data_IF_901677370115
#
_entry.id   IF_901677370115
#
_cell.length_a   1.000
_cell.length_b   1.000
_cell.length_c   1.000
_cell.angle_alpha   90.00
_cell.angle_beta   90.00
_cell.angle_gamma   90.00
#
_symmetry.space_group_name_H-M   'P 1'
#
loop_
_entity.id
_entity.type
_entity.pdbx_description
1 polymer ?
#
# COMPACT_ATOMS: atom_id res chain seq x y z
N UNK A 1 -10.46 11.54 1.30
CA UNK A 1 -10.43 10.05 2.29
C UNK A 1 -11.02 10.07 2.98
N UNK A 2 -11.91 8.98 3.33
CA UNK A 2 -12.94 8.92 4.08
C UNK A 2 -12.31 8.05 5.80
N UNK A 3 -12.71 9.05 6.67
CA UNK A 3 -12.34 8.88 7.95
C UNK A 3 -13.37 8.95 8.64
N UNK A 4 -13.24 8.42 9.99
CA UNK A 4 -14.44 8.76 11.42
C UNK A 4 -13.83 8.65 12.60
N UNK A 5 -14.55 9.09 13.85
CA UNK A 5 -13.90 8.83 15.04
C UNK A 5 -13.24 7.70 15.39
N UNK A 6 -11.86 8.08 16.20
CA UNK A 6 -11.29 6.50 16.32
C UNK A 6 -10.58 6.45 15.15
N UNK A 7 -9.84 6.87 14.02
CA UNK A 7 -9.89 6.22 12.87
C UNK A 7 -7.96 6.62 12.91
N UNK A 8 -6.85 5.70 12.64
CA UNK A 8 -5.65 5.66 12.92
C UNK A 8 -5.47 6.79 12.09
N UNK A 9 -4.99 7.86 12.50
CA UNK A 9 -4.15 9.51 12.24
C UNK A 9 -3.27 9.26 11.19
N UNK A 10 -2.20 7.76 11.10
CA UNK A 10 -1.38 8.01 9.62
C UNK A 10 -2.03 7.22 8.66
N UNK A 11 -3.10 6.24 9.05
CA UNK A 11 -3.78 5.57 7.91
C UNK A 11 -4.39 7.14 6.76
N UNK A 12 -4.39 8.31 7.55
CA UNK A 12 -5.46 9.04 6.90
C UNK A 12 -4.69 10.18 6.42
N UNK A 13 -3.43 10.63 7.18
CA UNK A 13 -2.71 11.71 6.40
C UNK A 13 -1.53 11.13 6.33
N UNK A 14 -0.92 9.50 6.04
CA UNK A 14 -0.32 9.06 5.32
C UNK A 14 0.07 8.69 3.47
N UNK A 15 -1.24 8.21 3.32
CA UNK A 15 -1.56 8.53 2.42
C UNK A 15 -1.59 10.33 1.18
N UNK A 16 -2.14 10.95 2.28
CA UNK A 16 -2.63 12.19 1.69
C UNK A 16 -1.63 13.00 1.97
N UNK A 17 -0.34 12.65 2.32
CA UNK A 17 0.56 13.75 2.52
C UNK A 17 1.45 12.98 1.00
N UNK A 18 1.63 11.78 0.23
CA UNK A 18 2.32 11.60 -0.50
C UNK A 18 1.39 12.23 -1.90
N UNK A 19 0.27 12.45 -1.78
CA UNK A 19 -0.37 13.04 -3.09
C UNK A 19 -0.02 14.31 -2.82
N UNK A 20 -0.24 15.05 -2.31
CA UNK A 20 -0.17 16.40 -1.28
C UNK A 20 1.34 17.02 -2.08
N UNK A 21 2.31 16.22 -1.69
CA UNK A 21 3.36 16.57 -1.65
C UNK A 21 3.89 16.38 -3.15
N UNK A 22 3.47 14.79 -3.57
CA UNK A 22 3.04 15.06 -5.55
C UNK A 22 2.71 16.31 -6.28
N UNK A 23 1.56 16.85 -5.80
CA UNK A 23 0.70 17.89 -6.41
C UNK A 23 2.02 19.11 -6.02
N UNK A 24 2.66 19.54 -5.05
CA UNK A 24 3.68 20.64 -4.74
C UNK A 24 4.71 20.30 -6.05
N UNK A 25 5.37 18.94 -5.68
CA UNK A 25 6.21 18.98 -6.58
C UNK A 25 6.95 19.18 -8.08
N UNK A 26 5.04 18.51 -8.18
CA UNK A 26 4.69 18.76 -10.07
C UNK A 26 4.83 20.14 -10.43
N UNK A 27 3.95 21.04 -9.37
CA UNK A 27 4.12 22.62 -9.59
C UNK A 27 4.92 22.95 -9.88
N UNK A 28 6.06 22.70 -8.47
CA UNK A 28 7.50 23.42 -8.76
C UNK A 28 8.20 23.09 -9.59
N UNK A 29 8.45 21.95 -10.33
CA UNK A 29 9.12 21.63 -11.31
C UNK A 29 8.18 21.81 -12.57
N UNK A 30 7.09 22.53 -13.00
CA UNK A 30 6.50 23.28 -13.69
C UNK A 30 6.15 22.52 -14.78
N UNK A 31 5.31 20.87 -14.49
CA UNK A 31 5.54 19.99 -14.89
C UNK A 31 3.29 20.18 -15.02
N UNK A 32 3.00 20.66 -14.66
CA UNK A 32 1.15 21.17 -14.65
C UNK A 32 0.99 22.39 -14.09
N UNK A 33 0.49 23.43 -14.64
CA UNK A 33 0.20 25.24 -14.05
C UNK A 33 -0.99 24.50 -12.67
N UNK A 34 -1.88 23.61 -13.15
CA UNK A 34 -2.97 23.19 -12.42
C UNK A 34 -2.70 21.90 -11.25
N UNK A 35 -3.55 22.18 -10.18
CA UNK A 35 -3.50 21.38 -9.03
C UNK A 35 -4.42 20.01 -9.57
N UNK A 36 -3.07 19.15 -9.57
CA UNK A 36 -2.98 17.49 -9.97
C UNK A 36 -3.90 17.16 -9.01
N UNK A 37 -3.42 17.05 -7.67
CA UNK A 37 -4.15 16.28 -6.56
C UNK A 37 -4.81 17.54 -5.62
N UNK A 38 -6.31 17.57 -5.64
CA UNK A 38 -7.23 17.62 -4.41
C UNK A 38 -7.41 16.91 -3.38
N UNK A 39 -6.73 16.77 -2.43
CA UNK A 39 -6.83 16.00 -1.43
C UNK A 39 -7.71 16.47 -0.16
N UNK A 40 -8.54 15.70 0.45
CA UNK A 40 -9.81 16.08 0.98
C UNK A 40 -10.06 14.86 2.04
N UNK A 41 -10.25 15.06 3.11
CA UNK A 41 -10.91 14.46 4.35
C UNK A 41 -12.52 14.45 4.06
N UNK A 42 -12.92 13.35 4.59
CA UNK A 42 -14.51 13.36 4.32
C UNK A 42 -15.16 11.83 5.44
N UNK A 43 -15.97 12.91 6.37
CA UNK A 43 -16.60 12.05 7.35
C UNK A 43 -18.25 11.75 7.64
N UNK A 44 -18.59 11.61 8.61
CA UNK A 44 -20.18 11.31 8.56
C UNK A 44 -20.40 12.75 8.77
N UNK A 45 -20.05 13.97 9.50
CA UNK A 45 -20.35 14.63 9.55
C UNK A 45 -19.29 15.87 9.28
N UNK A 46 -19.46 17.28 8.75
CA UNK A 46 -17.94 18.34 8.69
C UNK A 46 -17.71 18.56 9.94
N UNK A 47 -15.92 18.87 10.59
CA UNK A 47 -15.42 19.49 11.49
C UNK A 47 -14.89 18.46 12.16
N UNK A 48 -14.23 18.97 13.20
CA UNK A 48 -13.18 18.55 13.89
C UNK A 48 -13.52 16.69 14.51
N UNK A 49 -12.62 15.34 14.73
CA UNK A 49 -12.93 14.63 14.79
C UNK A 49 -11.97 14.28 15.73
N UNK A 50 -12.11 13.48 16.88
CA UNK A 50 -10.67 12.74 17.64
C UNK A 50 -9.99 11.19 16.81
N UNK A 51 -8.78 11.10 16.60
CA UNK A 51 -7.77 9.80 16.07
C UNK A 51 -7.90 9.59 17.39
N UNK A 52 -7.56 8.04 16.81
CA UNK A 52 -7.01 6.97 17.71
C UNK A 52 -5.67 7.56 18.71
N UNK A 53 -4.91 8.44 18.11
CA UNK A 53 -3.86 8.61 18.93
C UNK A 53 -4.34 10.27 19.73
N UNK A 54 -5.46 10.43 20.04
CA UNK A 54 -5.71 11.94 20.29
C UNK A 54 -5.83 12.76 19.74
N UNK A 55 -5.26 12.61 18.21
CA UNK A 55 -4.72 14.19 17.72
C UNK A 55 -6.36 14.49 17.03
N UNK A 56 -6.90 15.09 16.47
CA UNK A 56 -7.81 16.07 15.75
C UNK A 56 -7.80 16.04 14.59
N UNK A 57 -8.28 15.48 13.98
CA UNK A 57 -8.42 16.11 12.24
C UNK A 57 -9.91 16.59 12.03
N UNK A 58 -9.78 17.24 10.97
CA UNK A 58 -11.05 18.10 10.61
C UNK A 58 -11.21 17.71 9.59
N UNK A 59 -12.66 16.88 9.13
CA UNK A 59 -13.62 16.96 7.78
C UNK A 59 -13.94 17.49 7.53
N UNK A 60 -13.18 18.25 6.38
CA UNK A 60 -14.21 19.67 5.55
C UNK A 60 -15.48 19.61 5.22
N UNK A 61 -16.42 17.99 4.76
CA UNK A 61 -17.79 17.87 4.34
C UNK A 61 -18.25 16.25 4.73
N UNK A 62 -19.22 16.11 4.88
CA UNK A 62 -19.74 14.97 5.09
C UNK A 62 -19.69 13.91 4.12
N UNK A 63 -19.42 12.82 4.34
CA UNK A 63 -19.24 11.98 3.13
C UNK A 63 -20.48 11.80 2.25
N UNK A 64 -21.63 12.16 2.55
CA UNK A 64 -22.84 12.36 1.87
C UNK A 64 -23.58 13.07 0.88
N UNK A 65 -22.12 14.20 1.11
CA UNK A 65 -22.52 15.11 0.26
C UNK A 65 -21.19 15.09 -0.86
N UNK A 66 -20.78 14.37 -0.49
CA UNK A 66 -19.18 13.80 -2.74
C UNK A 66 -20.48 13.12 -3.51
N UNK A 67 -20.42 13.88 -4.62
CA UNK A 67 -20.58 13.17 -6.04
C UNK A 67 -20.07 12.41 -6.59
N UNK A 68 -18.45 12.87 -6.66
CA UNK A 68 -17.85 12.00 -7.67
C UNK A 68 -16.23 12.54 -6.71
N UNK A 69 -15.03 11.35 -6.73
CA UNK A 69 -13.90 11.74 -6.84
C UNK A 69 -13.07 10.50 -7.41
N UNK A 70 -11.41 10.85 -7.66
CA UNK A 70 -10.99 9.82 -8.78
C UNK A 70 -10.74 8.83 -7.66
N UNK A 71 -10.54 9.08 -6.82
CA UNK A 71 -9.87 8.17 -5.86
C UNK A 71 -9.98 8.45 -4.10
N UNK A 72 -11.01 7.34 -4.07
CA UNK A 72 -11.87 7.17 -2.65
C UNK A 72 -11.07 5.92 -1.79
N UNK A 73 -10.32 6.39 -0.75
CA UNK A 73 -9.49 5.53 0.20
C UNK A 73 -9.72 5.69 1.41
N UNK A 74 -10.43 4.47 2.25
CA UNK A 74 -11.01 4.42 3.61
C UNK A 74 -10.33 4.07 4.74
N UNK A 75 -9.97 5.04 5.31
CA UNK A 75 -9.18 4.90 6.38
C UNK A 75 -9.21 3.26 7.66
N UNK A 76 -8.05 3.06 8.21
CA UNK A 76 -8.37 2.48 9.58
C UNK A 76 -8.65 2.53 10.49
N UNK A 77 -8.89 2.08 11.85
CA UNK A 77 -8.34 2.62 13.12
C UNK A 77 -9.28 2.04 14.10
N UNK A 78 -9.66 2.29 15.58
CA UNK A 78 -10.15 1.50 16.73
C UNK A 78 -11.52 1.44 16.16
N UNK A 79 -11.91 2.43 15.47
CA UNK A 79 -13.42 3.14 15.50
C UNK A 79 -14.04 1.98 13.78
N UNK A 80 -13.49 1.34 13.62
CA UNK A 80 -13.43 0.81 12.29
C UNK A 80 -15.18 -0.13 12.34
N UNK A 81 -15.45 -0.86 14.17
CA UNK A 81 -15.99 -1.49 14.34
C UNK A 81 -17.67 -0.65 14.00
N UNK A 82 -18.00 0.56 14.62
CA UNK A 82 -18.61 1.05 14.16
C UNK A 82 -18.66 1.61 12.68
N UNK A 83 -18.36 1.90 12.21
CA UNK A 83 -18.41 2.10 10.78
C UNK A 83 -18.38 0.61 9.61
N UNK A 84 -17.77 -0.05 10.15
CA UNK A 84 -18.04 -1.81 10.09
C UNK A 84 -19.92 -2.14 9.99
N UNK A 85 -20.59 -1.62 10.98
CA UNK A 85 -22.02 -1.81 11.02
C UNK A 85 -23.02 -0.76 10.37
N UNK A 86 -22.40 0.37 10.19
CA UNK A 86 -23.15 1.51 9.70
C UNK A 86 -23.49 0.87 8.52
N UNK A 87 -25.24 0.73 7.56
CA UNK A 87 -25.57 0.57 6.46
C UNK A 87 -25.81 1.93 5.84
N UNK A 88 -25.59 2.78 6.28
CA UNK A 88 -25.83 3.92 5.55
C UNK A 88 -24.45 4.06 4.90
N UNK A 89 -23.16 3.79 5.55
CA UNK A 89 -21.80 4.09 5.08
C UNK A 89 -21.93 3.36 3.82
N UNK A 90 -22.53 1.91 4.14
CA UNK A 90 -21.83 0.88 3.18
C UNK A 90 -22.88 1.26 2.04
N UNK A 91 -24.43 1.75 2.04
CA UNK A 91 -24.76 1.95 1.19
C UNK A 91 -24.35 3.16 -0.15
N UNK A 92 -23.49 4.66 0.64
CA UNK A 92 -22.82 5.48 0.05
C UNK A 92 -21.54 4.68 -0.68
N UNK A 93 -20.76 4.00 -0.39
CA UNK A 93 -19.49 3.25 -0.30
C UNK A 93 -19.78 2.70 -1.81
N UNK A 94 -21.10 1.65 -1.72
CA UNK A 94 -21.61 0.67 -3.26
C UNK A 94 -21.97 2.03 -4.32
N UNK A 95 -22.71 3.27 -3.83
CA UNK A 95 -23.27 3.97 -4.40
C UNK A 95 -21.57 4.79 -5.25
N UNK A 96 -20.93 4.89 -4.39
CA UNK A 96 -19.20 5.75 -4.92
C UNK A 96 -18.41 4.64 -5.95
N UNK A 97 -18.43 3.39 -5.73
CA UNK A 97 -17.85 2.60 -5.94
C UNK A 97 -18.20 2.68 -7.24
N UNK A 98 -19.35 2.26 -7.95
CA UNK A 98 -19.28 2.86 -9.59
C UNK A 98 -18.71 4.20 -10.24
N UNK A 99 -18.81 5.05 -9.31
CA UNK A 99 -18.00 6.67 -9.75
C UNK A 99 -16.74 6.75 -9.74
N UNK A 100 -15.97 5.89 -9.06
CA UNK A 100 -14.57 6.37 -8.67
C UNK A 100 -13.80 5.57 -9.49
N UNK A 101 -12.51 6.13 -10.30
CA UNK A 101 -11.53 5.13 -10.88
C UNK A 101 -11.26 3.87 -9.89
N UNK A 102 -10.91 4.40 -8.63
CA UNK A 102 -10.03 3.74 -7.62
C UNK A 102 -10.75 3.72 -6.32
N UNK A 103 -10.85 2.60 -5.74
CA UNK A 103 -11.62 2.41 -4.58
C UNK A 103 -10.70 1.38 -3.59
N UNK A 104 -10.40 2.27 -2.67
CA UNK A 104 -9.14 1.78 -1.67
C UNK A 104 -8.91 1.83 0.22
N UNK A 105 -8.41 1.11 0.36
CA UNK A 105 -8.67 0.81 2.03
C UNK A 105 -6.93 0.68 2.35
N UNK A 106 -6.98 0.98 3.84
CA UNK A 106 -5.74 1.13 4.96
C UNK A 106 -6.36 0.57 6.10
N UNK A 107 -5.37 -0.40 5.91
CA UNK A 107 -5.31 -1.23 7.75
C UNK A 107 -6.39 -1.84 7.48
N UNK A 108 -7.34 -2.13 8.68
CA UNK A 108 -8.88 -2.78 8.59
C UNK A 108 -9.90 -1.73 7.97
N UNK A 109 -9.36 -0.85 7.16
CA UNK A 109 -10.45 -0.53 6.72
C UNK A 109 -10.84 -1.46 5.87
N UNK A 110 -10.18 -1.98 5.33
CA UNK A 110 -10.63 -3.57 4.12
C UNK A 110 -12.15 -4.19 5.05
N UNK A 111 -11.93 -3.95 6.23
CA UNK A 111 -13.46 -4.48 6.64
C UNK A 111 -14.49 -3.57 6.46
N UNK A 112 -14.26 -2.50 6.58
CA UNK A 112 -16.16 -2.41 5.70
C UNK A 112 -15.99 -2.08 3.95
N UNK A 113 -14.95 -2.09 3.56
CA UNK A 113 -15.10 -2.69 2.38
C UNK A 113 -15.62 -3.84 2.02
N UNK A 114 -15.09 -4.53 2.65
CA UNK A 114 -15.39 -6.53 2.83
C UNK A 114 -17.53 -6.18 3.42
N UNK A 115 -17.87 -5.83 4.44
CA UNK A 115 -18.99 -5.93 5.22
C UNK A 115 -19.71 -4.77 3.77
N UNK A 116 -19.52 -3.86 3.09
CA UNK A 116 -20.04 -3.05 1.77
C UNK A 116 -20.41 -3.96 0.75
N UNK A 117 -19.41 -5.80 0.45
CA UNK A 117 -19.58 -6.12 -0.29
C UNK A 117 -18.75 -5.90 -1.57
N UNK A 118 -18.02 -5.34 -1.50
CA UNK A 118 -17.56 -3.85 -2.31
C UNK A 118 -15.71 -4.80 -2.59
N UNK A 119 -15.42 -6.09 -1.73
CA UNK A 119 -14.33 -6.88 -2.25
C UNK A 119 -14.79 -8.47 -2.23
N UNK A 120 -16.14 -8.91 -2.63
CA UNK A 120 -16.50 -10.03 -3.25
C UNK A 120 -15.79 -10.46 -4.30
N UNK A 121 -15.24 -11.96 -4.66
CA UNK A 121 -14.26 -12.02 -5.69
C UNK A 121 -13.39 -11.77 -6.03
N UNK A 122 -12.53 -10.40 -4.87
CA UNK A 122 -11.37 -9.96 -5.12
C UNK A 122 -10.61 -10.43 -4.41
N UNK A 123 -9.27 -10.28 -4.88
CA UNK A 123 -8.20 -10.31 -4.09
C UNK A 123 -7.54 -9.14 -3.03
N UNK A 124 -7.59 -9.25 -1.73
CA UNK A 124 -7.58 -8.27 -0.64
C UNK A 124 -6.34 -8.29 0.16
N UNK A 125 -6.15 -7.63 0.93
CA UNK A 125 -5.10 -7.48 2.18
C UNK A 125 -6.00 -6.23 2.99
N UNK A 126 -4.91 -6.48 4.52
CA UNK A 126 -5.69 -5.84 5.19
C UNK A 126 -4.12 -5.65 6.46
N UNK A 127 -4.67 -5.00 7.44
CA UNK A 127 -3.50 -5.10 8.65
C UNK A 127 -3.30 -6.71 9.20
N UNK A 128 -2.07 -7.29 9.38
CA UNK A 128 -1.99 -7.95 9.94
C UNK A 128 -2.50 -9.07 11.12
N UNK A 129 -3.11 -8.00 12.19
CA UNK A 129 -3.95 -8.58 13.17
C UNK A 129 -5.41 -8.72 12.80
N UNK A 130 -5.71 -8.32 11.89
CA UNK A 130 -7.52 -8.47 11.31
C UNK A 130 -7.11 -9.43 9.67
N UNK A 131 -6.27 -9.77 9.18
CA UNK A 131 -6.03 -10.75 8.53
C UNK A 131 -7.12 -12.18 8.43
N UNK A 132 -7.58 -12.41 9.71
CA UNK A 132 -8.44 -13.84 10.43
C UNK A 132 -9.81 -13.39 9.77
N UNK A 133 -10.24 -12.06 10.46
CA UNK A 133 -11.77 -11.32 10.25
C UNK A 133 -11.64 -10.93 8.49
N UNK A 134 -10.91 -10.57 8.15
CA UNK A 134 -10.99 -10.63 6.06
C UNK A 134 -10.78 -11.65 6.09
N UNK A 135 -10.86 -13.24 6.15
CA UNK A 135 -10.75 -14.16 6.22
C UNK A 135 -12.34 -14.47 6.03
N UNK A 136 -13.21 -14.15 7.36
CA UNK A 136 -14.63 -14.51 7.63
C UNK A 136 -14.99 -13.63 6.59
N UNK A 137 -14.77 -12.77 5.76
CA UNK A 137 -15.47 -12.24 4.63
C UNK A 137 -16.15 -12.72 3.52
N UNK A 138 -17.38 -13.38 3.25
CA UNK A 138 -17.70 -14.05 1.84
C UNK A 138 -17.19 -13.34 0.47
N UNK A 139 -15.94 -14.50 0.10
CA UNK A 139 -15.80 -14.63 -1.44
C UNK A 139 -14.54 -13.43 -1.24
N UNK A 140 -14.02 -13.29 -0.08
CA UNK A 140 -12.70 -12.33 -0.44
C UNK A 140 -11.20 -13.25 -0.40
N UNK A 141 -10.38 -13.23 -1.40
CA UNK A 141 -9.01 -13.77 -1.74
C UNK A 141 -8.36 -13.26 -1.29
N UNK A 142 -8.24 -13.77 0.59
CA UNK A 142 -7.22 -12.72 1.36
C UNK A 142 -5.69 -13.16 1.20
N UNK A 143 -4.31 -12.36 0.63
CA UNK A 143 -3.18 -11.93 0.21
C UNK A 143 -2.68 -11.42 1.77
N UNK A 144 -2.23 -12.95 2.24
CA UNK A 144 -1.52 -12.38 4.24
C UNK A 144 -0.47 -11.37 4.19
N UNK A 145 0.82 -12.17 3.08
CA UNK A 145 1.70 -11.23 3.03
C UNK A 145 2.18 -10.04 2.78
N UNK A 146 1.56 -9.71 1.82
CA UNK A 146 1.21 -8.37 0.74
C UNK A 146 0.96 -7.27 1.76
N UNK A 147 2.09 -5.94 1.29
CA UNK A 147 1.78 -5.02 1.90
C UNK A 147 1.03 -3.81 1.40
N UNK A 148 0.35 -4.16 0.41
CA UNK A 148 -0.74 -3.72 -0.46
C UNK A 148 -1.05 -4.72 -1.61
N UNK A 149 -2.46 -4.50 -2.37
CA UNK A 149 -3.03 -5.10 -3.05
C UNK A 149 -3.85 -4.31 -4.32
N UNK A 150 -3.40 -4.63 -5.19
CA UNK A 150 -4.22 -4.35 -6.45
C UNK A 150 -5.19 -5.47 -7.11
N UNK A 151 -6.60 -5.24 -7.36
CA UNK A 151 -7.19 -6.10 -7.59
C UNK A 151 -8.14 -5.27 -8.80
N UNK A 152 -7.93 -4.84 -10.12
CA UNK A 152 -8.28 -4.32 -10.71
C UNK A 152 -8.48 -2.70 -10.48
N UNK A 153 -9.80 -2.18 -9.84
CA UNK A 153 -9.90 -0.46 -9.19
C UNK A 153 -10.13 -0.73 -8.11
N UNK A 154 -9.33 -1.54 -7.25
CA UNK A 154 -9.64 -2.07 -5.78
C UNK A 154 -8.09 -2.07 -5.04
N UNK A 155 -8.26 -1.47 -4.41
CA UNK A 155 -6.99 -0.86 -3.67
C UNK A 155 -7.29 -1.54 -2.70
N UNK A 156 -6.24 -2.15 -1.30
CA UNK A 156 -6.30 -2.22 -0.05
C UNK A 156 -5.16 -2.65 -0.04
N UNK A 157 -4.82 -2.14 1.49
CA UNK A 157 -2.83 -2.19 2.12
C UNK A 157 -3.09 -2.63 3.68
N UNK A 158 -1.92 -2.97 4.14
CA UNK A 158 -1.94 -3.57 5.38
C UNK A 158 -2.25 -2.45 6.51
N UNK A 159 -1.94 -1.36 6.05
CA UNK A 159 -2.05 0.52 7.23
C UNK A 159 -0.67 0.56 7.72
N UNK A 160 -0.93 1.83 7.80
CA UNK A 160 0.13 2.95 8.36
C UNK A 160 0.89 3.11 7.29
N UNK A 161 2.03 2.88 7.61
CA UNK A 161 3.39 3.23 6.30
C UNK A 161 2.63 2.34 4.90
N UNK A 162 2.33 1.37 5.06
CA UNK A 162 1.89 0.69 4.23
C UNK A 162 0.80 1.15 3.12
N UNK A 163 0.36 2.03 3.95
CA UNK A 163 -0.81 2.86 2.96
C UNK A 163 -0.20 4.12 2.14
N UNK A 164 1.09 4.20 2.36
CA UNK A 164 1.98 5.52 2.06
C UNK A 164 2.86 4.90 0.89
N UNK A 165 2.76 3.28 1.19
CA UNK A 165 3.26 2.51 -0.25
C UNK A 165 2.49 2.03 -1.14
N UNK A 166 1.10 2.33 -0.82
CA UNK A 166 0.08 1.78 -1.99
C UNK A 166 -0.21 3.22 -2.64
N UNK A 167 -0.35 4.31 -1.63
CA UNK A 167 -0.49 5.86 -2.61
C UNK A 167 0.95 6.12 -3.65
N UNK A 168 2.52 5.90 -2.96
CA UNK A 168 3.39 5.82 -4.37
C UNK A 168 2.99 5.32 -5.50
N UNK A 169 2.59 3.85 -5.76
CA UNK A 169 2.43 3.03 -6.45
C UNK A 169 0.95 3.64 -7.29
N UNK A 170 -0.18 4.28 -6.75
CA UNK A 170 -0.94 4.74 -7.39
C UNK A 170 -0.61 6.28 -7.98
N UNK A 171 0.81 7.22 -7.47
CA UNK A 171 1.07 7.74 -8.07
C UNK A 171 2.18 7.87 -9.03
N UNK A 172 2.83 6.58 -9.08
CA UNK A 172 3.58 5.85 -10.04
C UNK A 172 2.74 5.90 -11.73
N UNK A 173 1.33 5.08 -11.40
CA UNK A 173 0.80 4.54 -12.31
C UNK A 173 0.43 6.27 -13.07
N UNK A 174 -0.16 7.31 -12.24
CA UNK A 174 0.05 8.39 -13.01
C UNK A 174 0.53 9.23 -13.25
N UNK A 175 2.03 9.43 -12.74
CA UNK A 175 3.02 9.82 -13.19
C UNK A 175 3.72 9.53 -13.50
N UNK A 176 4.29 8.58 -13.70
CA UNK A 176 5.40 7.12 -14.09
C UNK A 176 6.43 7.09 -12.74
N UNK A 177 7.51 6.25 -13.05
CA UNK A 177 8.50 6.26 -11.39
C UNK A 177 9.09 7.45 -11.91
N UNK A 178 9.59 8.10 -12.58
CA UNK A 178 10.80 9.36 -12.07
C UNK A 178 10.24 9.82 -11.29
N UNK A 179 8.92 10.41 -11.40
CA UNK A 179 7.96 11.45 -10.48
C UNK A 179 7.92 10.47 -8.66
N UNK A 180 7.23 9.59 -8.86
CA UNK A 180 6.53 8.40 -7.94
C UNK A 180 8.88 8.37 -7.15
N UNK A 181 9.48 8.27 -7.69
CA UNK A 181 10.79 8.13 -7.06
C UNK A 181 11.10 9.40 -5.94
N UNK A 182 11.43 10.36 -6.64
CA UNK A 182 11.30 12.07 -6.52
C UNK A 182 10.30 12.06 -4.96
N UNK A 183 9.27 12.10 -5.22
CA UNK A 183 8.59 12.22 -4.18
C UNK A 183 8.76 11.25 -2.79
N UNK A 184 9.13 10.24 -3.15
CA UNK A 184 9.68 8.59 -2.48
C UNK A 184 11.02 9.40 -1.47
N UNK A 185 11.37 10.20 -2.13
CA UNK A 185 12.92 10.65 -1.63
C UNK A 185 12.84 11.60 -1.16
N UNK A 186 11.88 12.52 -1.08
CA UNK A 186 11.55 13.68 -0.17
C UNK A 186 11.19 13.22 0.56
N UNK A 187 10.26 12.47 0.71
CA UNK A 187 9.48 11.78 1.90
C UNK A 187 10.31 10.65 2.89
N UNK A 188 11.71 10.39 2.54
CA UNK A 188 12.43 9.30 2.82
C UNK A 188 11.72 8.22 2.88
N UNK A 189 11.18 7.45 2.03
CA UNK A 189 10.54 6.78 2.04
C UNK A 189 10.99 5.45 0.68
N UNK A 190 11.09 4.07 0.51
CA UNK A 190 11.20 3.31 -0.38
C UNK A 190 10.40 3.52 -0.73
N UNK A 191 10.39 3.76 -2.81
CA UNK A 191 9.37 3.34 -3.54
C UNK A 191 8.48 1.89 -3.54
N UNK A 192 9.53 1.12 -3.56
CA UNK A 192 9.45 -0.35 -3.39
C UNK A 192 9.77 -0.79 -2.20
N UNK A 193 9.17 -1.43 -1.35
CA UNK A 193 10.03 -2.07 -0.10
C UNK A 193 10.26 -3.35 -0.06
N UNK A 194 10.94 -3.73 -0.04
CA UNK A 194 11.31 -4.66 0.43
C UNK A 194 10.59 -5.49 1.21
N UNK A 195 9.99 -6.90 0.52
CA UNK A 195 9.67 -7.53 2.07
C UNK A 195 7.97 -7.79 1.94
N UNK A 196 7.37 -8.24 2.80
CA UNK A 196 5.91 -8.58 2.79
C UNK A 196 5.71 -8.19 4.70
N UNK A 197 4.43 -8.35 5.14
CA UNK A 197 3.89 -7.81 6.53
C UNK A 197 4.23 -8.77 6.92
N UNK A 198 4.45 -10.47 6.93
CA UNK A 198 5.07 -11.83 7.70
C UNK A 198 6.55 -11.12 8.22
N UNK A 199 7.38 -10.75 7.16
CA UNK A 199 8.76 -9.98 7.58
C UNK A 199 8.73 -9.42 8.75
N UNK A 200 7.78 -8.26 9.15
CA UNK A 200 8.10 -7.03 9.97
C UNK A 200 7.11 -7.89 11.27
N UNK A 201 6.11 -9.06 11.31
CA UNK A 201 5.65 -9.48 12.45
C UNK A 201 6.75 -10.75 12.71
N UNK A 202 7.47 -11.16 12.08
CA UNK A 202 8.49 -12.55 12.28
C UNK A 202 9.85 -11.77 12.97
N UNK A 203 10.03 -10.89 12.60
CA UNK A 203 10.85 -10.06 13.52
C UNK A 203 10.48 -8.78 14.60
N UNK A 204 9.49 -8.74 14.44
CA UNK A 204 8.89 -8.51 15.76
C UNK A 204 8.54 -9.02 16.59
N UNK A 205 7.78 -10.61 16.32
CA UNK A 205 7.77 -11.63 17.44
C UNK A 205 8.85 -11.80 18.32
N UNK A 206 10.09 -12.10 17.41
CA UNK A 206 11.05 -12.24 17.82
C UNK A 206 11.71 -11.26 18.78
N UNK A 207 11.74 -9.97 18.60
CA UNK A 207 12.23 -9.18 19.20
C UNK A 207 11.03 -8.35 20.49
N UNK A 208 10.18 -9.31 21.07
CA UNK A 208 9.17 -8.89 22.00
C UNK A 208 9.27 -10.25 22.52
N UNK A 209 9.93 -11.66 22.63
CA UNK A 209 9.99 -12.51 23.39
C UNK A 209 10.56 -12.02 24.91
N UNK A 210 10.03 -11.94 25.41
CA UNK A 210 10.20 -12.02 26.76
C UNK A 210 11.73 -12.86 27.37
N UNK A 211 11.79 -13.79 26.49
CA UNK A 211 13.31 -15.13 26.66
C UNK A 211 14.40 -14.44 26.09
N UNK A 212 15.38 -13.63 26.84
CA UNK A 212 16.42 -13.06 25.94
C UNK A 212 17.24 -14.25 25.00
N UNK A 213 17.39 -15.55 25.21
CA UNK A 213 17.81 -16.76 25.20
C UNK A 213 17.21 -17.07 23.81
N UNK A 214 16.03 -17.18 23.65
CA UNK A 214 14.99 -17.34 22.49
C UNK A 214 15.38 -16.39 21.71
N UNK A 215 14.77 -15.17 22.14
CA UNK A 215 15.29 -14.02 21.10
C UNK A 215 16.29 -14.03 20.56
N UNK A 216 17.21 -14.34 21.13
CA UNK A 216 18.53 -14.38 19.92
C UNK A 216 18.75 -15.13 19.43
N UNK A 217 18.25 -16.38 19.67
CA UNK A 217 17.61 -17.84 18.79
C UNK A 217 17.30 -17.23 17.57
N UNK A 218 16.29 -16.58 17.69
CA UNK A 218 15.24 -16.56 16.87
C UNK A 218 15.43 -15.21 16.00
N UNK A 219 16.32 -14.52 16.49
CA UNK A 219 16.88 -13.39 15.23
C UNK A 219 18.15 -14.00 14.64
N UNK A 220 18.88 -14.52 15.43
CA UNK A 220 19.96 -15.81 14.31
C UNK A 220 19.23 -16.31 13.27
N UNK A 221 18.33 -17.16 13.14
CA UNK A 221 17.28 -17.89 12.72
C UNK A 221 16.78 -17.30 11.36
N UNK A 222 16.30 -15.66 11.36
CA UNK A 222 16.22 -15.18 10.69
C UNK A 222 17.13 -14.79 9.37
N UNK A 223 18.07 -14.46 10.05
CA UNK A 223 19.75 -13.94 9.23
C UNK A 223 20.79 -14.97 8.66
N UNK A 224 20.00 -16.82 9.20
CA UNK A 224 20.68 -17.45 8.77
C UNK A 224 20.22 -18.77 8.26
N UNK A 225 19.04 -18.27 7.57
CA UNK A 225 18.20 -19.47 6.97
C UNK A 225 18.69 -20.46 5.51
N UNK A 226 19.61 -20.04 5.11
CA UNK A 226 20.67 -21.31 4.63
C UNK A 226 21.36 -21.90 5.11
N UNK A 227 21.62 -21.71 6.22
CA UNK A 227 22.15 -22.77 7.51
C UNK A 227 22.11 -23.68 7.49
N UNK A 228 22.38 -24.67 8.54
CA UNK A 228 21.78 -25.92 8.91
C UNK A 228 21.05 -25.34 10.20
N UNK A 229 19.64 -25.03 10.26
CA UNK A 229 18.73 -24.90 11.91
C UNK A 229 18.10 -26.16 12.06
N UNK A 230 19.25 -27.27 12.40
CA UNK A 230 18.29 -28.44 12.70
C UNK A 230 18.12 -28.45 14.72
N UNK A 231 17.10 -28.62 14.78
CA UNK A 231 17.04 -28.74 16.71
C UNK A 231 18.36 -28.86 17.45
N UNK A 232 19.07 -29.30 16.94
CA UNK A 232 20.13 -29.86 17.78
C UNK A 232 21.23 -28.43 17.64
N UNK A 233 21.26 -27.92 16.53
CA UNK A 233 22.32 -27.17 16.23
C UNK A 233 21.89 -25.31 16.88
N UNK A 234 20.25 -25.52 17.07
CA UNK A 234 19.43 -24.44 17.94
C UNK A 234 20.04 -24.84 19.29
N UNK A 235 19.55 -25.58 19.34
CA UNK A 235 19.90 -26.33 21.15
C UNK A 235 21.30 -25.46 21.90
N UNK A 236 21.96 -26.23 20.80
CA UNK A 236 23.65 -25.80 21.16
C UNK A 236 23.46 -24.08 21.72
N UNK A 237 23.00 -23.54 20.36
CA UNK A 237 23.24 -21.92 20.15
C UNK A 237 22.51 -21.49 21.48
N UNK A 238 21.60 -21.88 22.06
CA UNK A 238 20.71 -21.67 23.26
C UNK A 238 21.21 -22.13 24.81
N UNK A 239 22.43 -22.82 24.51
CA UNK A 239 23.14 -23.60 25.78
C UNK A 239 22.39 -24.90 26.76
N UNK A 240 21.24 -25.35 25.64
CA UNK A 240 20.56 -25.92 26.18
C UNK A 240 20.60 -27.35 25.58
N UNK A 241 20.02 -28.75 25.85
CA UNK A 241 19.47 -29.53 25.47
C UNK A 241 19.02 -29.64 24.72
N UNK A 242 18.73 -30.68 23.36
CA UNK A 242 17.81 -30.07 22.60
C UNK A 242 16.35 -31.13 22.77
N UNK A 243 15.91 -31.82 24.19
CA UNK A 243 14.69 -32.05 24.25
C UNK A 243 14.05 -30.65 24.81
N UNK A 244 15.35 -30.29 25.90
CA UNK A 244 14.54 -29.02 26.65
C UNK A 244 14.60 -27.50 25.68
N UNK A 245 15.13 -27.44 25.33
CA UNK A 245 15.10 -26.70 23.87
C UNK A 245 13.67 -26.64 22.76
N UNK A 246 13.40 -28.11 22.84
CA UNK A 246 12.38 -27.89 21.67
C UNK A 246 10.87 -27.88 22.43
N UNK A 247 11.27 -27.79 23.81
CA UNK A 247 9.83 -27.97 24.86
C UNK A 247 9.74 -26.78 25.15
N UNK A 248 10.61 -25.88 25.79
CA UNK A 248 10.79 -24.58 26.07
C UNK A 248 10.72 -23.11 24.62
N UNK A 249 11.17 -23.98 23.53
CA UNK A 249 10.85 -23.13 22.41
C UNK A 249 9.35 -23.03 21.97
N UNK A 250 8.77 -24.48 22.08
CA UNK A 250 7.29 -25.01 21.76
C UNK A 250 6.28 -24.14 22.76
N UNK A 251 6.61 -24.08 23.97
CA UNK A 251 6.11 -23.29 25.19
C UNK A 251 5.81 -21.91 24.99
N UNK A 252 6.85 -21.18 24.84
CA UNK A 252 7.51 -19.90 24.62
C UNK A 252 6.77 -19.17 23.48
N UNK A 253 6.97 -19.99 22.07
CA UNK A 253 6.48 -19.52 20.68
C UNK A 253 5.30 -20.44 19.93
N UNK A 254 4.96 -20.98 20.58
CA UNK A 254 3.73 -21.70 20.32
C UNK A 254 3.59 -22.66 19.38
N UNK A 255 4.55 -22.68 18.48
CA UNK A 255 4.99 -24.01 17.35
C UNK A 255 6.45 -24.83 17.63
N UNK A 256 6.80 -25.99 17.08
CA UNK A 256 8.00 -26.67 16.95
C UNK A 256 8.75 -26.13 16.69
N UNK A 257 10.37 -26.11 16.79
CA UNK A 257 11.19 -24.96 16.20
C UNK A 257 11.66 -25.24 14.91
N UNK A 258 11.45 -26.84 14.44
CA UNK A 258 11.51 -27.36 13.07
C UNK A 258 10.22 -26.57 12.05
N UNK A 259 9.24 -26.83 12.27
CA UNK A 259 7.82 -25.86 12.04
C UNK A 259 8.31 -24.30 11.73
N UNK A 260 8.55 -24.03 12.67
CA UNK A 260 9.34 -22.23 12.77
C UNK A 260 9.94 -21.75 11.32
N UNK A 261 11.01 -22.96 11.33
CA UNK A 261 12.31 -22.13 10.36
C UNK A 261 11.82 -23.19 9.17
N UNK A 262 10.68 -23.96 8.99
CA UNK A 262 9.81 -24.63 7.79
C UNK A 262 9.03 -22.85 7.51
N UNK A 263 8.58 -22.61 8.60
CA UNK A 263 7.91 -21.20 8.19
C UNK A 263 8.82 -20.02 7.24
N UNK A 264 9.65 -19.59 7.93
CA UNK A 264 10.42 -18.67 7.70
C UNK A 264 10.94 -19.11 6.34
N UNK A 265 11.55 -20.11 6.05
CA UNK A 265 12.03 -20.70 5.09
C UNK A 265 11.19 -20.56 3.27
N UNK A 266 9.85 -21.11 3.70
CA UNK A 266 8.67 -20.54 3.25
C UNK A 266 8.36 -19.32 2.67
N UNK A 267 8.72 -18.52 3.95
CA UNK A 267 7.83 -16.95 3.97
C UNK A 267 9.31 -16.42 3.13
N UNK A 268 10.40 -16.32 3.34
CA UNK A 268 11.72 -16.24 2.28
C UNK A 268 11.80 -16.71 0.82
N UNK A 269 11.19 -17.70 0.41
CA UNK A 269 11.02 -18.68 -0.71
C UNK A 269 9.92 -17.40 -1.71
N UNK A 270 8.84 -17.47 -0.74
CA UNK A 270 7.36 -16.57 -1.61
C UNK A 270 8.52 -15.31 -2.06
N UNK A 271 8.81 -14.35 -0.87
CA UNK A 271 9.22 -12.92 -1.54
C UNK A 271 10.39 -13.25 -2.40
N UNK A 272 11.36 -13.94 -2.82
CA UNK A 272 12.58 -14.17 -3.48
C UNK A 272 11.78 -14.83 -4.92
N UNK A 273 10.70 -15.29 -5.12
CA UNK A 273 9.74 -16.14 -6.37
C UNK A 273 9.09 -14.64 -6.93
N UNK A 274 8.76 -13.96 -5.80
CA UNK A 274 7.92 -12.47 -6.32
C UNK A 274 8.82 -11.28 -6.91
N UNK A 275 9.84 -11.00 -6.13
CA UNK A 275 10.73 -10.22 -6.23
C UNK A 275 12.16 -9.76 -7.25
N UNK A 276 12.59 -11.22 -6.89
CA UNK A 276 13.73 -11.71 -8.39
C UNK A 276 13.20 -12.94 -9.42
N UNK A 277 14.46 -12.80 -10.37
CA UNK A 277 14.56 -13.64 -11.72
C UNK A 277 14.48 -14.90 -11.20
N UNK A 278 15.34 -15.23 -10.14
CA UNK A 278 16.48 -16.01 -9.20
C UNK A 278 15.66 -17.40 -10.06
N UNK A 279 15.96 -18.60 -10.29
CA UNK A 279 15.71 -19.56 -10.93
C UNK A 279 15.01 -20.57 -9.51
N UNK A 280 13.84 -21.69 -9.36
CA UNK A 280 13.62 -22.23 -8.40
C UNK A 280 14.13 -22.78 -7.42
N UNK A 281 15.44 -23.49 -8.48
CA UNK A 281 16.27 -23.79 -7.67
C UNK A 281 17.57 -23.22 -6.88
N UNK A 282 17.72 -21.79 -7.35
CA UNK A 282 18.77 -21.04 -6.47
C UNK A 282 18.26 -20.43 -5.74
N UNK A 283 16.47 -20.44 -5.57
CA UNK A 283 16.03 -19.96 -4.22
C UNK A 283 16.07 -20.98 -3.19
N UNK A 284 15.54 -22.38 -3.52
CA UNK A 284 15.60 -23.41 -2.71
C UNK A 284 17.09 -23.28 -1.93
N UNK A 285 18.14 -23.23 -2.62
CA UNK A 285 19.24 -23.22 -2.07
C UNK A 285 19.59 -21.56 -1.14
N UNK A 286 19.07 -20.69 -1.65
CA UNK A 286 19.46 -18.98 -1.04
C UNK A 286 18.40 -19.54 0.55
N UNK A 287 16.95 -20.15 0.29
CA UNK A 287 16.56 -20.24 1.26
C UNK A 287 16.68 -21.33 2.47
N UNK A 288 17.13 -22.35 1.86
CA UNK A 288 18.17 -23.27 3.57
C UNK A 288 17.16 -24.40 2.88
N UNK A 289 16.63 -24.74 1.86
CA UNK A 289 15.70 -26.06 1.29
C UNK A 289 16.93 -27.04 0.80
N UNK A 290 17.80 -26.89 0.26
CA UNK A 290 18.89 -27.61 -0.17
C UNK A 290 18.32 -28.11 -1.82
N UNK A 291 17.50 -28.50 -1.83
CA UNK A 291 16.75 -28.93 -3.33
C UNK A 291 15.56 -28.39 -3.92
N UNK A 292 15.40 -28.00 -5.02
CA UNK A 292 14.18 -27.72 -5.67
C UNK A 292 12.88 -28.64 -5.35
N UNK A 293 12.83 -29.80 -5.26
CA UNK A 293 12.08 -30.89 -4.68
C UNK A 293 12.01 -30.53 -3.31
N UNK A 294 12.41 -29.78 -2.48
CA UNK A 294 12.14 -30.17 -0.90
C UNK A 294 11.44 -28.73 -0.56
N UNK A 295 11.96 -27.81 -1.42
CA UNK A 295 11.13 -26.48 -1.75
C UNK A 295 9.61 -26.57 -2.11
N UNK A 296 9.50 -27.42 -3.10
CA UNK A 296 8.51 -28.04 -3.74
C UNK A 296 7.46 -28.14 -2.79
N UNK A 297 7.71 -29.75 -2.21
CA UNK A 297 6.99 -30.04 -1.18
C UNK A 297 6.19 -29.37 -0.35
N UNK A 298 7.42 -28.55 0.34
CA UNK A 298 7.56 -27.97 1.65
C UNK A 298 6.02 -26.43 1.29
N UNK A 299 6.50 -26.12 0.10
CA UNK A 299 5.44 -25.13 -0.46
C UNK A 299 4.61 -25.39 -0.87
N UNK A 300 3.67 -26.18 -2.02
CA UNK A 300 2.64 -27.03 -1.95
C UNK A 300 2.28 -27.23 -0.82
N UNK A 301 2.37 -28.28 0.35
CA UNK A 301 2.03 -28.65 1.72
C UNK A 301 1.43 -26.89 2.32
N UNK A 302 2.19 -26.15 2.51
CA UNK A 302 1.94 -24.85 2.87
C UNK A 302 0.54 -23.73 2.47
N UNK A 303 1.24 -23.53 1.17
CA UNK A 303 0.40 -23.07 0.31
C UNK A 303 -0.37 -23.48 -0.83
N UNK A 304 -0.57 -24.66 -1.09
CA UNK A 304 -1.85 -25.37 -2.20
C UNK A 304 -1.21 -25.32 -3.65
N UNK A 305 -0.15 -24.99 -3.64
CA UNK A 305 0.39 -24.66 -5.21
C UNK A 305 2.31 -24.60 -5.31
N UNK A 306 2.10 -25.06 -6.34
CA UNK A 306 3.82 -25.18 -6.64
C UNK A 306 4.61 -23.65 -6.84
N UNK A 307 6.57 -23.56 -6.58
CA UNK A 307 6.60 -22.16 -6.50
C UNK A 307 6.49 -21.79 -7.87
N UNK A 308 6.49 -22.62 -9.00
CA UNK A 308 6.62 -22.13 -10.42
C UNK A 308 4.98 -21.54 -10.79
N UNK A 309 3.93 -22.21 -10.19
CA UNK A 309 2.68 -21.97 -10.54
C UNK A 309 2.23 -20.51 -9.79
N UNK A 310 3.08 -20.52 -8.62
CA UNK A 310 2.80 -19.03 -7.63
C UNK A 310 3.34 -18.44 -8.53
N UNK A 311 4.53 -18.36 -8.69
CA UNK A 311 5.37 -16.89 -9.67
C UNK A 311 4.58 -17.05 -11.02
N UNK A 312 3.92 -17.65 -11.58
CA UNK A 312 3.67 -17.08 -12.74
C UNK A 312 2.01 -16.53 -12.61
N UNK A 313 1.60 -17.07 -11.87
CA UNK A 313 0.85 -16.45 -11.45
C UNK A 313 0.61 -14.72 -10.85
N UNK A 314 2.17 -13.79 -10.22
CA UNK A 314 2.34 -13.14 -10.18
C UNK A 314 3.04 -12.37 -11.19
N UNK A 315 3.67 -12.85 -12.27
CA UNK A 315 4.13 -12.99 -12.96
C UNK A 315 3.40 -12.15 -14.40
N UNK A 316 1.97 -12.75 -14.58
CA UNK A 316 0.71 -12.79 -14.98
C UNK A 316 0.12 -11.31 -14.46
N UNK A 317 -0.41 -10.93 -13.08
CA UNK A 317 -1.04 -10.02 -12.68
C UNK A 317 0.49 -8.78 -13.22
N UNK A 318 1.58 -8.87 -13.16
CA UNK A 318 2.10 -7.92 -13.33
C UNK A 318 2.26 -7.24 -14.86
N UNK A 319 2.41 -8.32 -15.79
CA UNK A 319 2.24 -8.64 -17.68
C UNK A 319 0.96 -7.30 -17.75
N UNK A 320 -0.63 -7.96 -17.01
CA UNK A 320 -1.72 -7.78 -17.24
C UNK A 320 -1.38 -6.31 -16.76
N UNK A 321 -1.24 -5.91 -15.95
CA UNK A 321 -1.08 -4.27 -15.41
C UNK A 321 0.19 -3.82 -16.08
N UNK A 322 1.01 -4.23 -17.00
CA UNK A 322 1.95 -3.43 -18.00
C UNK A 322 0.97 -3.39 -19.11
N UNK A 323 0.31 -3.92 -19.49
CA UNK A 323 -0.17 -3.82 -20.82
C UNK A 323 -1.48 -2.87 -21.00
N UNK A 324 -2.31 -2.95 -19.34
CA UNK A 324 -2.98 -1.73 -19.28
C UNK A 324 -3.07 -0.35 -19.27
N UNK A 325 -1.51 -0.27 -18.74
CA UNK A 325 -0.80 1.07 -18.42
C UNK A 325 -0.19 1.34 -19.75
N UNK A 326 0.46 0.81 -20.77
CA UNK A 326 0.61 0.89 -22.27
C UNK A 326 -0.68 1.26 -22.93
N UNK A 327 -1.67 0.82 -22.99
CA UNK A 327 -3.12 0.76 -23.44
C UNK A 327 -3.68 2.37 -23.11
N UNK A 328 -3.59 2.36 -22.26
CA UNK A 328 -4.08 4.42 -20.96
C UNK A 328 -3.23 5.02 -21.63
N UNK A 329 -1.57 4.66 -21.71
CA UNK A 329 -0.77 5.84 -22.16
C UNK A 329 -1.35 6.40 -23.65
N UNK A 330 -1.46 5.36 -24.78
CA UNK A 330 -2.25 5.51 -26.39
C UNK A 330 -3.87 6.12 -26.03
N UNK A 331 -4.38 6.04 -25.03
CA UNK A 331 -5.73 6.58 -25.05
C UNK A 331 -5.65 7.81 -24.83
N UNK A 332 -4.71 8.09 -23.60
CA UNK A 332 -4.65 9.77 -23.39
C UNK A 332 -4.12 10.81 -24.39
N UNK A 333 -2.49 10.58 -24.98
CA UNK A 333 -2.21 10.81 -26.21
C UNK A 333 -3.31 10.84 -27.55
N UNK A 334 -4.46 9.94 -28.04
CA UNK A 334 -4.90 10.27 -28.87
C UNK A 334 -5.76 11.26 -28.97
N UNK A 335 -6.38 11.36 -26.88
CA UNK A 335 -7.12 12.66 -26.87
C UNK A 335 -6.80 13.66 -26.54
N UNK A 336 -5.42 13.70 -26.31
CA UNK A 336 -4.73 15.16 -26.03
C UNK A 336 -4.73 15.94 -27.56
N UNK A 337 -4.56 15.07 -28.39
CA UNK A 337 -4.06 15.35 -30.02
C UNK A 337 -5.63 15.67 -30.53
N UNK A 338 -6.87 15.52 -30.43
CA UNK A 338 -8.14 15.74 -30.88
C UNK A 338 -8.93 16.93 -30.51
N UNK A 339 -8.30 17.45 -29.14
CA UNK A 339 -8.09 18.96 -29.33
C UNK A 339 -7.74 20.23 -29.10
N UNK A 340 -6.95 19.98 -30.62
CA UNK A 340 -5.97 20.83 -30.79
C UNK A 340 -5.89 21.57 -32.19
N UNK A 341 -7.48 20.83 -32.57
CA UNK A 341 -7.89 21.92 -34.30
C UNK A 341 -9.27 22.50 -34.08
N UNK A 342 -9.27 23.84 -33.87
CA UNK A 342 -10.15 24.67 -34.25
C UNK A 342 -9.82 25.54 -35.36
N UNK A 343 -10.01 25.90 -36.66
CA UNK A 343 -9.63 27.10 -37.50
C UNK A 343 -10.08 28.10 -36.72
N UNK A 344 -8.94 28.75 -36.78
CA UNK A 344 -9.10 30.69 -36.55
C UNK A 344 -9.74 30.85 -37.89
N UNK A 345 -11.20 31.55 -37.81
CA UNK A 345 -11.58 32.96 -38.65
C UNK A 345 -11.08 34.07 -39.00
N UNK A 346 -10.38 34.30 -40.12
CA UNK A 346 -10.15 35.70 -40.41
C UNK A 346 -10.98 36.91 -39.80
N UNK A 347 -10.84 37.58 -38.80
CA UNK A 347 -11.81 39.05 -38.28
C UNK A 347 -11.78 39.93 -39.09
N UNK A 348 -12.05 40.72 -39.89
CA UNK A 348 -11.90 42.12 -40.95
C UNK A 348 -11.39 43.20 -40.03
N UNK A 349 -10.37 44.05 -41.04
CA UNK A 349 -9.89 45.33 -39.87
C UNK A 349 -10.53 46.04 -39.68
N UNK A 350 -9.72 47.22 -38.76
CA UNK A 350 -10.26 48.34 -38.51
C UNK A 350 -8.87 48.88 -37.84
N UNK A 351 -8.55 50.66 -38.96
CA UNK A 351 -7.78 51.54 -39.18
C UNK A 351 -7.49 52.09 -37.63
N UNK A 352 -6.15 52.07 -37.98
CA UNK A 352 -5.14 52.68 -36.86
C UNK A 352 -5.59 54.96 -36.81
N UNK A 353 -5.96 55.21 -36.07
CA UNK A 353 -5.07 56.51 -35.67
C UNK A 353 -4.67 56.39 -34.46
N UNK A 354 -3.28 57.39 -34.42
CA UNK A 354 -2.34 57.78 -33.52
C UNK A 354 -2.93 58.23 -32.28
N UNK A 355 -2.19 58.71 -31.93
CA UNK A 355 -2.19 59.46 -30.06
C UNK A 355 -1.25 59.22 -29.29
N UNK A 356 -0.34 59.61 -29.23
CA UNK A 356 0.94 59.37 -28.45
C UNK A 356 0.29 60.95 -27.12
N UNK A 357 0.48 60.25 -25.70
CA UNK A 357 0.69 61.53 -24.87
C UNK A 357 1.48 60.80 -23.77
N UNK A 358 2.79 60.98 -23.13
CA UNK A 358 3.20 61.56 -22.09
C UNK A 358 3.38 60.59 -20.87
N UNK A 359 4.38 60.50 -20.37
CA UNK A 359 5.18 59.74 -19.10
C UNK A 359 4.34 60.81 -18.07
N UNK A 360 4.05 60.41 -16.93
CA UNK A 360 3.95 60.89 -15.66
C UNK A 360 5.50 60.47 -14.86
N UNK A 361 5.74 61.75 -13.83
CA UNK A 361 7.20 62.05 -12.99
C UNK A 361 6.83 61.05 -11.84
N UNK A 362 8.24 60.08 -11.16
CA UNK A 362 8.22 59.77 -9.71
C UNK A 362 7.90 60.85 -8.81
N UNK A 363 6.73 60.69 -7.87
CA UNK A 363 7.80 61.75 -6.37
C UNK A 363 8.43 61.12 -5.61
N UNK A 364 9.32 61.77 -5.34
CA UNK A 364 10.42 62.41 -4.39
C UNK A 364 10.19 61.95 -3.03
N UNK A 365 10.89 61.00 -2.47
CA UNK A 365 11.08 61.25 -0.25
C UNK A 365 10.92 62.08 -0.15
N UNK A 366 9.92 62.22 1.65
CA UNK A 366 10.61 62.90 2.59
C UNK A 366 10.65 62.11 3.71
N UNK A 367 11.12 61.95 4.45
CA UNK A 367 11.59 61.32 5.95
C UNK A 367 10.68 62.67 6.96
N UNK A 368 10.39 61.91 7.93
CA UNK A 368 9.99 62.06 9.08
C UNK A 368 9.71 61.07 10.11
#
# INVERSE_FOLDING_TARGET
MLAYPNAQVLDVTGPLEVFGRAARWIRDHGLSRELVYHVEIVAARPGPFATSSGLRLVAERGYRSVRSADTLLVAGGVGHREATADAALHKWLQAMAGKVMRLGSICNGALILAAAGLLNGRRATTHWAFLRDLQKSLGVAVCDDAIYIRDGNRYTSAGVTAGMDMALAMLEEDWGTPIALAVARELVLFLKRPGGQSQFSDYLAAQFSEDSTLKGVQLWILEHLAEDLSVARLAERACMSPRNFARHFNHSVGMAPGQYVRQLRINAARRKLEQTPLRVRQIAQRCGFGTEESLRRSFVASLGVSPAAYRERFEGAARELGTQAAGARNRSLLNGAASTRQPMRPGRGAQIRGGTPGLPRSPRNRSS
#
